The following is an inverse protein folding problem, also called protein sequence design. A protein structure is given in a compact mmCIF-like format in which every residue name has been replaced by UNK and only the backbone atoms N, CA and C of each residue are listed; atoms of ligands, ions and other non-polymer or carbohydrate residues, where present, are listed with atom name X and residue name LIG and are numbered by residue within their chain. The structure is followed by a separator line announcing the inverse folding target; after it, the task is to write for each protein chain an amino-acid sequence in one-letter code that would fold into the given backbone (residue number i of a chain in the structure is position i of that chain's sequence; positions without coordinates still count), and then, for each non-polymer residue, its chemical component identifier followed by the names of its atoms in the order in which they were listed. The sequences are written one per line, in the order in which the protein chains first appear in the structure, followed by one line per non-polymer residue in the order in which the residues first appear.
data_IF_062839962320
#
_entry.id   IF_062839962320
#
_cell.length_a   1.000
_cell.length_b   1.000
_cell.length_c   1.000
_cell.angle_alpha   90.00
_cell.angle_beta   90.00
_cell.angle_gamma   90.00
#
_symmetry.space_group_name_H-M   'P 1'
#
loop_
_entity.id
_entity.type
_entity.pdbx_description
1 polymer ?
#
# COMPACT_ATOMS: atom_id res chain seq x y z
N UNK A 1 -3.90 21.79 8.25
CA UNK A 1 -2.84 23.22 7.42
C UNK A 1 -3.12 22.76 5.94
N UNK A 2 -2.73 23.95 5.54
CA UNK A 2 -2.90 23.73 4.04
C UNK A 2 -1.97 23.38 3.39
N UNK A 3 -2.47 22.25 2.08
CA UNK A 3 -1.48 22.14 1.54
C UNK A 3 -1.32 22.49 0.01
N UNK A 4 -2.48 22.64 -0.52
CA UNK A 4 -2.35 22.90 -2.20
C UNK A 4 -2.69 24.56 -2.07
N UNK A 5 -2.44 25.27 -2.20
CA UNK A 5 -2.85 27.02 -2.32
C UNK A 5 -3.84 27.03 -3.78
N UNK A 6 -3.33 26.64 -4.83
CA UNK A 6 -4.23 26.85 -5.67
C UNK A 6 -5.49 26.22 -5.83
N UNK A 7 -5.74 25.02 -5.28
CA UNK A 7 -7.36 24.30 -5.16
C UNK A 7 -7.80 24.19 -3.53
N UNK A 8 -7.16 25.26 -2.46
CA UNK A 8 -7.47 25.62 -1.39
C UNK A 8 -7.48 23.93 -0.97
N UNK A 9 -6.42 23.22 -1.01
CA UNK A 9 -6.87 21.79 -0.04
C UNK A 9 -6.25 21.80 0.91
N UNK A 10 -6.86 21.09 2.00
CA UNK A 10 -6.09 21.28 3.28
C UNK A 10 -5.75 19.86 4.00
N UNK A 11 -4.43 19.44 4.33
CA UNK A 11 -4.34 18.28 4.96
C UNK A 11 -5.67 17.76 5.86
N UNK A 12 -6.24 17.49 6.23
CA UNK A 12 -8.02 17.34 6.67
C UNK A 12 -8.46 16.81 5.57
N UNK A 13 -8.68 17.11 4.78
CA UNK A 13 -9.47 16.72 3.62
C UNK A 13 -8.40 15.57 2.72
N UNK A 14 -7.60 15.63 2.73
CA UNK A 14 -6.78 14.43 2.31
C UNK A 14 -6.71 13.73 2.97
N UNK A 15 -6.51 13.36 4.01
CA UNK A 15 -6.44 12.69 5.28
C UNK A 15 -8.04 12.02 5.31
N UNK A 16 -8.79 12.34 5.31
CA UNK A 16 -10.24 11.90 5.25
C UNK A 16 -10.78 11.29 3.91
N UNK A 17 -10.05 11.62 2.87
CA UNK A 17 -9.87 10.50 1.54
C UNK A 17 -9.49 9.76 1.61
N UNK A 18 -7.89 9.83 1.87
CA UNK A 18 -7.15 8.05 2.63
C UNK A 18 -7.73 7.08 3.31
N UNK A 19 -8.48 7.81 4.49
CA UNK A 19 -8.82 6.86 5.34
C UNK A 19 -10.31 6.23 4.49
N UNK A 20 -10.57 7.35 4.35
CA UNK A 20 -12.02 6.39 3.04
C UNK A 20 -11.68 5.63 2.02
N UNK A 21 -10.49 5.69 1.05
CA UNK A 21 -10.32 4.94 0.28
C UNK A 21 -9.55 3.82 0.35
N UNK A 22 -8.95 3.71 2.14
CA UNK A 22 -8.57 2.09 2.52
C UNK A 22 -9.43 1.49 3.50
N UNK A 23 -10.93 2.44 3.77
CA UNK A 23 -11.65 1.61 4.63
C UNK A 23 -13.20 0.74 3.48
N UNK A 24 -12.80 1.40 2.18
CA UNK A 24 -13.51 0.03 0.92
C UNK A 24 -12.22 -0.58 0.54
N UNK A 25 -11.16 -0.70 0.56
CA UNK A 25 -9.94 -1.64 0.53
C UNK A 25 -8.97 -1.23 0.75
N UNK A 26 -8.36 -2.32 2.38
CA UNK A 26 -7.07 -1.56 2.97
C UNK A 26 -5.48 -1.93 1.75
N UNK A 27 -5.57 -2.44 1.32
CA UNK A 27 -4.26 -2.85 0.49
C UNK A 27 -4.60 -2.23 -1.18
N UNK A 28 -5.49 -1.39 -1.21
CA UNK A 28 -5.52 -0.67 -2.72
C UNK A 28 -4.07 0.50 -2.35
N UNK A 29 -3.34 0.43 -3.32
CA UNK A 29 -2.18 1.14 -3.73
C UNK A 29 -3.14 2.69 -3.70
N UNK A 30 -2.83 4.01 -2.72
CA UNK A 30 -3.55 4.99 -3.38
C UNK A 30 -2.19 5.61 -3.51
N UNK A 31 -2.60 6.49 -4.63
CA UNK A 31 -1.68 7.90 -5.78
C UNK A 31 -2.93 9.44 -5.69
N UNK A 32 -1.97 10.14 -5.86
CA UNK A 32 -2.44 11.71 -5.48
C UNK A 32 -3.48 11.45 -6.74
N UNK A 33 -3.71 11.56 -7.50
CA UNK A 33 -4.39 11.11 -8.95
C UNK A 33 -6.23 10.97 -8.09
N UNK A 34 -5.72 9.87 -7.60
CA UNK A 34 -6.92 9.40 -7.04
C UNK A 34 -7.53 10.24 -5.62
N UNK A 35 -7.11 10.98 -5.29
CA UNK A 35 -7.30 12.01 -3.92
C UNK A 35 -8.11 12.93 -4.83
N UNK A 36 -7.45 13.57 -5.93
CA UNK A 36 -7.65 15.05 -6.42
C UNK A 36 -9.03 14.43 -7.21
N UNK A 37 -9.21 12.99 -7.98
CA UNK A 37 -10.75 12.44 -8.27
C UNK A 37 -11.63 12.67 -7.19
N UNK A 38 -11.42 12.05 -5.90
CA UNK A 38 -12.25 11.94 -5.03
C UNK A 38 -12.78 13.54 -4.49
N UNK A 39 -11.93 14.66 -4.71
CA UNK A 39 -11.59 16.27 -4.48
C UNK A 39 -12.92 16.93 -5.45
N UNK A 40 -13.25 15.90 -6.71
CA UNK A 40 -13.60 16.64 -7.69
C UNK A 40 -12.68 17.97 -8.51
N UNK A 41 -11.25 17.37 -7.99
CA UNK A 41 -10.43 19.15 -8.48
C UNK A 41 -8.95 18.42 -9.86
N UNK A 42 -9.10 18.95 -10.48
CA UNK A 42 -8.26 18.86 -11.23
C UNK A 42 -6.81 19.34 -10.46
N UNK A 43 -5.50 18.78 -11.02
CA UNK A 43 -4.31 19.82 -10.18
C UNK A 43 -3.91 20.36 -11.26
N UNK A 44 -3.59 21.63 -10.77
CA UNK A 44 -3.72 23.17 -11.30
C UNK A 44 -2.03 23.32 -12.01
N UNK A 45 -0.84 23.56 -10.69
CA UNK A 45 0.31 23.47 -10.37
C UNK A 45 1.42 22.35 -10.39
N UNK A 46 0.58 21.14 -9.78
CA UNK A 46 1.30 19.99 -9.23
C UNK A 46 2.63 20.49 -8.22
N UNK A 47 3.03 21.44 -7.88
CA UNK A 47 3.76 22.02 -7.06
C UNK A 47 3.61 21.33 -5.38
N UNK A 48 2.13 20.42 -5.02
CA UNK A 48 1.69 20.39 -3.38
C UNK A 48 1.65 18.45 -3.88
N UNK A 49 1.86 18.04 -4.24
CA UNK A 49 2.09 16.95 -5.13
C UNK A 49 3.07 15.66 -4.15
N UNK A 50 4.47 16.21 -3.85
CA UNK A 50 4.96 15.49 -2.76
C UNK A 50 4.26 15.81 -1.68
N UNK A 51 3.80 16.58 -0.79
CA UNK A 51 3.50 17.12 0.47
C UNK A 51 2.32 15.80 0.14
N UNK A 52 1.00 15.65 -0.78
CA UNK A 52 0.13 14.95 -1.08
C UNK A 52 0.55 13.16 -0.48
N UNK A 53 1.23 12.92 -1.12
CA UNK A 53 2.47 11.49 -1.26
C UNK A 53 3.14 11.45 0.34
N UNK A 54 3.69 12.18 0.98
CA UNK A 54 3.68 12.10 2.30
C UNK A 54 2.51 11.98 3.14
N UNK A 55 1.54 12.86 3.18
CA UNK A 55 0.26 12.58 3.61
C UNK A 55 -0.04 11.10 3.31
N UNK A 56 -0.21 10.98 2.71
CA UNK A 56 -0.79 9.14 1.75
C UNK A 56 0.30 8.34 2.72
N UNK A 57 1.46 8.43 2.72
CA UNK A 57 2.05 7.71 3.59
C UNK A 57 2.17 7.29 4.85
N UNK A 58 1.82 8.20 5.48
CA UNK A 58 2.03 8.39 7.02
C UNK A 58 0.91 8.11 7.40
N UNK A 59 -0.75 8.30 6.42
CA UNK A 59 -1.71 7.82 7.11
C UNK A 59 -2.06 6.47 6.69
N UNK A 60 -1.80 5.78 5.64
CA UNK A 60 -1.62 4.55 5.61
C UNK A 60 -0.67 3.83 6.22
N UNK A 61 0.42 4.32 7.13
CA UNK A 61 1.07 3.18 8.16
C UNK A 61 0.15 3.31 9.12
N UNK A 62 -0.43 4.69 9.69
CA UNK A 62 -1.16 4.72 10.85
C UNK A 62 -2.21 3.90 10.60
N UNK A 63 -3.18 3.56 9.50
CA UNK A 63 -4.26 3.06 9.31
C UNK A 63 -4.00 1.56 9.38
N UNK A 64 -2.61 0.96 8.74
CA UNK A 64 -2.38 -0.60 9.00
C UNK A 64 -2.19 -0.75 10.32
N UNK A 65 -1.22 0.18 10.99
CA UNK A 65 -1.01 -0.14 12.56
C UNK A 65 -2.23 -0.32 12.97
N UNK A 66 -3.14 0.57 12.84
CA UNK A 66 -4.46 0.31 13.69
C UNK A 66 -5.14 -1.02 13.18
N UNK A 67 -5.10 -1.32 12.05
CA UNK A 67 -5.04 -2.65 11.80
C UNK A 67 -4.73 -3.94 12.45
N UNK A 68 -3.48 -4.09 12.49
CA UNK A 68 -2.67 -5.05 12.97
C UNK A 68 -2.92 -5.27 14.59
N UNK A 69 -3.18 -3.99 14.92
CA UNK A 69 -3.43 -4.35 16.48
C UNK A 69 -5.26 -5.22 16.69
N UNK A 70 -5.78 -5.21 16.04
CA UNK A 70 -6.84 -5.98 15.72
C UNK A 70 -6.60 -7.56 15.50
N UNK A 71 -7.57 -8.70 16.34
CA UNK A 71 -7.27 -10.20 15.99
C UNK A 71 -7.00 -9.83 14.43
N UNK A 72 -6.65 -10.75 13.78
CA UNK A 72 -6.50 -10.93 12.18
C UNK A 72 -7.92 -11.63 11.71
N UNK A 73 -8.28 -11.18 10.76
CA UNK A 73 -9.15 -11.79 10.44
C UNK A 73 -9.15 -12.86 9.68
N UNK A 74 -9.86 -14.02 9.58
CA UNK A 74 -9.68 -15.53 8.94
C UNK A 74 -8.51 -15.53 7.73
N UNK A 75 -7.52 -16.03 7.98
CA UNK A 75 -6.30 -16.19 7.01
C UNK A 75 -7.53 -16.71 5.73
N UNK A 76 -6.61 -15.56 4.57
CA UNK A 76 -7.40 -15.84 3.06
C UNK A 76 -7.36 -17.37 2.69
N UNK A 77 -8.18 -18.52 2.10
CA UNK A 77 -7.61 -19.69 1.79
C UNK A 77 -6.64 -20.20 0.47
N UNK A 78 -6.26 -19.06 0.33
CA UNK A 78 -4.54 -18.99 -0.65
C UNK A 78 -3.87 -18.86 0.36
N UNK A 79 -3.60 -18.17 1.10
CA UNK A 79 -2.54 -18.04 2.46
C UNK A 79 -2.14 -19.37 2.93
N UNK A 80 -3.45 -19.90 3.43
CA UNK A 80 -2.99 -21.58 4.03
C UNK A 80 -2.60 -22.39 3.35
N UNK A 81 -2.95 -22.44 1.86
CA UNK A 81 -2.84 -23.36 1.07
C UNK A 81 -0.97 -23.15 0.50
N UNK A 82 -0.77 -21.52 0.10
CA UNK A 82 0.76 -21.59 0.11
C UNK A 82 1.75 -21.45 1.35
N UNK A 83 1.20 -21.34 2.29
CA UNK A 83 1.63 -22.21 3.80
C UNK A 83 1.79 -23.60 3.93
N UNK A 84 0.99 -24.67 3.42
CA UNK A 84 0.66 -25.89 2.82
C UNK A 84 2.02 -26.25 2.32
N UNK A 85 2.20 -25.16 0.81
CA UNK A 85 3.11 -25.74 -0.03
C UNK A 85 4.91 -25.87 0.16
N UNK A 86 4.68 -24.57 0.93
CA UNK A 86 6.05 -24.14 2.04
C UNK A 86 7.17 -25.12 2.79
N UNK A 87 5.64 -25.57 3.14
CA UNK A 87 6.04 -26.97 4.14
C UNK A 87 6.30 -28.34 3.72
N UNK A 88 5.66 -28.65 2.38
CA UNK A 88 6.21 -29.84 1.61
C UNK A 88 7.02 -29.77 1.20
N UNK A 89 7.74 -28.33 0.33
CA UNK A 89 8.71 -28.24 -0.26
C UNK A 89 10.20 -28.30 0.46
N UNK A 90 9.95 -28.19 2.15
CA UNK A 90 10.88 -28.16 2.96
C UNK A 90 11.79 -29.68 3.26
N UNK A 91 11.60 -30.37 2.37
CA UNK A 91 11.74 -31.83 2.66
C UNK A 91 12.45 -31.96 1.12
N UNK A 92 12.64 -31.26 0.13
CA UNK A 92 13.48 -31.40 -0.92
C UNK A 92 14.56 -30.77 -1.11
N UNK A 93 16.33 -31.39 -0.96
CA UNK A 93 16.98 -30.46 -1.49
C UNK A 93 16.84 -30.18 -2.43
N UNK A 94 16.99 -28.45 -2.45
CA UNK A 94 17.89 -27.76 -3.43
C UNK A 94 18.90 -28.32 -4.12
N UNK A 95 18.92 -29.43 -4.94
CA UNK A 95 20.24 -30.05 -6.23
C UNK A 95 20.87 -28.53 -6.71
N UNK A 96 21.93 -28.33 -5.89
CA UNK A 96 21.46 -27.00 -6.87
C UNK A 96 22.41 -27.44 -7.87
N UNK A 97 22.57 -26.29 -9.32
CA UNK A 97 23.49 -26.06 -10.54
C UNK A 97 23.92 -27.23 -10.52
N UNK A 98 24.68 -28.29 -11.11
CA UNK A 98 25.74 -28.94 -11.08
C UNK A 98 26.66 -27.81 -11.41
N UNK A 99 28.02 -27.69 -11.48
CA UNK A 99 28.73 -26.61 -11.78
C UNK A 99 29.78 -27.00 -12.75
N UNK A 100 29.03 -27.54 -13.77
CA UNK A 100 29.56 -27.81 -15.11
C UNK A 100 29.87 -26.93 -15.94
N UNK A 101 28.50 -26.02 -16.00
CA UNK A 101 28.37 -24.66 -16.90
C UNK A 101 29.11 -23.64 -16.55
N UNK A 102 30.25 -23.54 -15.97
CA UNK A 102 31.43 -22.20 -15.74
C UNK A 102 32.14 -22.38 -16.60
N UNK A 103 31.94 -21.51 -17.58
CA UNK A 103 32.42 -21.06 -19.42
C UNK A 103 33.96 -20.46 -17.63
N UNK A 104 35.19 -20.90 -17.99
CA UNK A 104 36.50 -19.76 -17.72
C UNK A 104 36.62 -19.00 -18.04
#
# INVERSE_FOLDING_TARGET
MLVCQCNVITDRDIKQIVRGLLQEDPWRIIVPAMVYRELNKRCKCAGCVPNVVDIILTVTEEYHLQMSDKPPAEPHPVHARLSAMRRKRRGVRNEGRSTGHRAA
#
